data_IF_634037030562
#
_entry.id   IF_634037030562
#
_cell.length_a   1.000
_cell.length_b   1.000
_cell.length_c   1.000
_cell.angle_alpha   90.00
_cell.angle_beta   90.00
_cell.angle_gamma   90.00
#
_symmetry.space_group_name_H-M   'P 1'
#
loop_
_entity.id
_entity.type
_entity.pdbx_description
1 polymer ?
#
# COMPACT_ATOMS: atom_id res chain seq x y z
N UNK A 1 -14.39 -6.20 -20.52
CA UNK A 1 -13.45 -5.09 -20.89
C UNK A 1 -12.90 -4.55 -19.47
N UNK A 2 -11.79 -4.98 -18.97
CA UNK A 2 -11.50 -4.60 -17.82
C UNK A 2 -11.61 -3.33 -17.25
N UNK A 3 -12.45 -3.12 -16.13
CA UNK A 3 -13.03 -1.31 -15.71
C UNK A 3 -11.38 -1.40 -14.37
N UNK A 4 -11.01 -0.12 -14.83
CA UNK A 4 -10.11 0.36 -13.99
C UNK A 4 -10.62 1.23 -12.51
N UNK A 5 -10.78 1.02 -11.34
CA UNK A 5 -11.39 1.28 -10.65
C UNK A 5 -10.56 2.65 -9.86
N UNK A 6 -10.77 3.08 -9.09
CA UNK A 6 -9.48 4.02 -8.03
C UNK A 6 -10.13 2.97 -6.68
N UNK A 7 -8.74 2.80 -6.14
CA UNK A 7 -8.66 2.57 -4.72
C UNK A 7 -9.19 2.86 -3.39
N UNK A 8 -9.18 4.43 -3.58
CA UNK A 8 -9.69 5.70 -2.79
C UNK A 8 -10.92 5.73 -2.86
N UNK A 9 -11.72 6.35 -4.15
CA UNK A 9 -12.80 6.97 -3.93
C UNK A 9 -13.93 5.59 -4.70
N UNK A 10 -13.48 4.38 -5.13
CA UNK A 10 -13.94 3.40 -6.08
C UNK A 10 -14.78 3.80 -7.01
N UNK A 11 -14.40 5.15 -7.53
CA UNK A 11 -15.15 5.25 -9.17
C UNK A 11 -14.00 4.68 -10.37
N UNK A 12 -15.18 4.77 -11.32
CA UNK A 12 -14.37 4.25 -12.36
C UNK A 12 -13.73 4.99 -12.79
N UNK A 13 -12.46 5.03 -12.78
CA UNK A 13 -11.01 6.69 -13.61
C UNK A 13 -9.50 6.12 -13.92
N UNK A 14 -9.17 6.63 -14.45
CA UNK A 14 -8.18 6.54 -15.50
C UNK A 14 -6.88 6.84 -14.61
N UNK A 15 -6.17 6.12 -13.80
CA UNK A 15 -5.61 6.65 -13.05
C UNK A 15 -3.41 5.94 -12.86
N UNK A 16 -2.86 5.99 -11.82
CA UNK A 16 -1.47 5.54 -11.86
C UNK A 16 -2.01 3.96 -11.18
N UNK A 17 -1.45 2.81 -11.88
CA UNK A 17 -1.05 1.68 -11.39
C UNK A 17 -1.07 1.20 -9.93
N UNK A 18 -1.79 0.39 -9.69
CA UNK A 18 -1.12 -0.35 -8.09
C UNK A 18 -0.59 -1.43 -8.66
N UNK A 19 0.69 -1.63 -7.79
CA UNK A 19 1.52 -2.45 -7.78
C UNK A 19 0.85 -4.13 -7.33
N UNK A 20 0.68 -5.13 -7.94
CA UNK A 20 0.32 -6.32 -8.12
C UNK A 20 0.94 -7.16 -6.80
N UNK A 21 0.79 -6.66 -5.71
CA UNK A 21 1.59 -7.37 -4.73
C UNK A 21 1.14 -8.70 -4.20
N UNK A 22 1.66 -10.18 -3.50
CA UNK A 22 1.24 -11.25 -3.04
C UNK A 22 -0.43 -11.24 -2.86
N UNK A 23 -0.39 -10.19 -1.58
CA UNK A 23 -1.84 -10.24 -0.98
C UNK A 23 -2.70 -9.99 -0.98
N UNK A 24 -2.53 -8.81 -2.37
CA UNK A 24 -3.11 -8.48 -3.43
C UNK A 24 -3.87 -9.58 -4.39
N UNK A 25 -3.14 -10.59 -4.87
CA UNK A 25 -3.10 -11.46 -5.80
C UNK A 25 -4.08 -12.90 -5.16
N UNK A 26 -3.50 -12.90 -3.50
CA UNK A 26 -4.64 -14.08 -2.66
C UNK A 26 -5.91 -13.11 -2.57
N UNK A 27 -6.36 -11.91 -2.08
CA UNK A 27 -7.64 -11.47 -1.99
C UNK A 27 -8.00 -11.60 -2.88
N UNK A 28 -7.44 -11.38 -4.28
CA UNK A 28 -8.25 -11.51 -5.31
C UNK A 28 -8.73 -13.26 -5.75
N UNK A 29 -8.19 -14.00 -5.64
CA UNK A 29 -8.00 -15.08 -5.84
C UNK A 29 -9.71 -15.87 -4.68
N UNK A 30 -9.17 -14.92 -3.72
CA UNK A 30 -10.20 -15.34 -2.65
C UNK A 30 -11.69 -14.79 -2.93
N UNK A 31 -11.80 -13.56 -3.05
CA UNK A 31 -12.66 -13.03 -3.71
C UNK A 31 -13.43 -13.70 -4.90
N UNK A 32 -12.71 -14.16 -5.97
CA UNK A 32 -13.00 -14.82 -7.01
C UNK A 32 -13.69 -16.44 -6.51
N UNK A 33 -12.83 -16.74 -5.76
CA UNK A 33 -13.22 -18.30 -5.36
C UNK A 33 -14.75 -18.34 -4.79
N UNK A 34 -15.02 -16.94 -3.74
CA UNK A 34 -16.08 -16.52 -3.80
C UNK A 34 -17.59 -16.06 -4.49
N UNK A 35 -16.69 -16.16 -5.55
CA UNK A 35 -18.27 -15.53 -6.51
C UNK A 35 -18.04 -13.88 -6.65
N UNK A 36 -17.58 -13.41 -5.49
CA UNK A 36 -18.08 -11.91 -5.35
C UNK A 36 -17.22 -11.15 -6.63
N UNK A 37 -16.50 -11.23 -7.78
CA UNK A 37 -16.52 -10.71 -8.59
C UNK A 37 -14.79 -9.61 -8.69
N UNK A 38 -13.74 -9.58 -8.94
CA UNK A 38 -13.26 -8.20 -9.56
C UNK A 38 -12.06 -8.61 -10.49
N UNK A 39 -12.51 -8.76 -11.77
CA UNK A 39 -11.47 -8.76 -12.98
C UNK A 39 -11.23 -7.26 -13.32
N UNK A 40 -11.40 -6.24 -11.93
CA UNK A 40 -11.10 -4.98 -12.73
C UNK A 40 -9.54 -4.52 -11.97
N UNK A 41 -8.91 -3.33 -12.97
CA UNK A 41 -7.46 -2.75 -12.77
C UNK A 41 -7.79 -1.83 -11.48
N UNK A 42 -6.69 -2.20 -10.73
CA UNK A 42 -6.69 -1.15 -9.53
C UNK A 42 -5.98 -0.22 -10.14
N UNK A 43 -6.53 1.25 -9.88
CA UNK A 43 -5.65 2.36 -10.10
C UNK A 43 -6.04 3.23 -8.84
N UNK A 44 -5.27 4.54 -9.06
CA UNK A 44 -5.23 5.99 -8.21
C UNK A 44 -5.02 7.17 -8.59
N UNK A 45 -6.93 7.54 -9.10
CA UNK A 45 -6.70 8.93 -9.49
C UNK A 45 -6.00 10.04 -9.46
N UNK A 46 -5.48 10.76 -9.89
CA UNK A 46 -4.28 11.69 -9.95
C UNK A 46 -4.94 12.59 -8.32
N UNK A 47 -6.19 12.69 -8.31
CA UNK A 47 -6.92 13.85 -7.01
C UNK A 47 -6.16 13.23 -5.83
N UNK A 48 -6.68 11.66 -5.72
CA UNK A 48 -6.25 10.71 -4.38
C UNK A 48 -5.00 10.30 -4.40
N UNK A 49 -3.83 10.93 -5.33
CA UNK A 49 -2.42 10.23 -4.95
C UNK A 49 -2.45 10.57 -3.28
N UNK A 50 -2.43 11.89 -2.88
CA UNK A 50 -1.79 12.00 -1.87
C UNK A 50 -2.24 11.61 -0.93
N UNK A 51 -3.76 11.21 -0.55
CA UNK A 51 -4.32 10.26 0.19
C UNK A 51 -3.73 8.65 -0.23
N UNK A 52 -3.45 8.18 -1.03
CA UNK A 52 -2.55 7.17 -0.89
C UNK A 52 -1.64 6.98 -0.49
N UNK A 53 -0.89 8.17 -0.38
CA UNK A 53 0.86 8.03 -0.19
C UNK A 53 0.22 7.92 1.46
N UNK A 54 -0.73 9.29 2.03
CA UNK A 54 -0.55 9.07 3.44
C UNK A 54 -1.08 7.87 4.34
N UNK A 55 -2.16 7.08 3.43
CA UNK A 55 -2.82 5.83 4.26
C UNK A 55 -1.50 5.22 4.00
N UNK A 56 -0.34 4.65 2.89
CA UNK A 56 0.31 3.68 2.61
C UNK A 56 1.46 4.29 3.72
N UNK A 57 2.04 5.43 4.24
CA UNK A 57 2.70 5.53 5.19
C UNK A 57 2.29 5.48 6.60
N UNK A 58 0.78 5.76 6.93
CA UNK A 58 0.04 5.13 8.03
C UNK A 58 0.09 3.86 7.97
N UNK A 59 0.29 2.80 7.22
CA UNK A 59 0.21 1.24 7.18
C UNK A 59 1.51 1.02 7.71
N UNK A 60 2.49 1.79 7.24
CA UNK A 60 4.14 1.38 7.35
C UNK A 60 4.29 1.45 8.73
N UNK A 61 3.66 2.47 9.30
CA UNK A 61 3.37 3.13 10.84
C UNK A 61 3.50 1.83 11.69
N UNK A 62 1.86 1.63 11.31
CA UNK A 62 1.29 0.44 12.20
C UNK A 62 1.62 -0.82 12.07
N UNK A 63 2.03 -1.17 10.45
CA UNK A 63 2.92 -2.68 10.75
C UNK A 63 4.23 -2.38 11.16
N UNK A 64 4.98 -1.15 11.90
CA UNK A 64 6.50 -1.28 12.55
C UNK A 64 5.70 -1.54 14.02
N UNK A 65 4.77 -0.78 14.02
CA UNK A 65 4.01 -1.29 15.99
C UNK A 65 3.78 -2.38 16.02
N UNK A 66 2.88 -2.75 15.11
CA UNK A 66 2.57 -4.58 15.42
C UNK A 66 3.32 -5.29 15.45
N UNK A 67 4.68 -5.36 14.71
CA UNK A 67 5.90 -6.23 14.77
C UNK A 67 6.60 -5.96 15.99
N UNK A 68 6.87 -4.50 16.46
CA UNK A 68 7.27 -4.43 17.62
C UNK A 68 6.52 -5.10 19.15
N UNK A 69 4.67 -4.60 18.79
CA UNK A 69 4.40 -5.28 20.33
C UNK A 69 3.84 -6.70 19.82
N UNK A 70 3.81 -7.35 18.53
CA UNK A 70 4.27 -9.16 18.51
C UNK A 70 5.39 -9.57 18.73
N UNK A 71 6.73 -8.81 18.64
CA UNK A 71 7.88 -9.34 19.37
C UNK A 71 7.87 -9.32 20.61
N UNK A 72 7.72 -8.22 21.34
CA UNK A 72 7.23 -7.73 23.01
C UNK A 72 6.70 -9.20 23.49
N UNK A 73 5.41 -9.36 22.87
CA UNK A 73 4.49 -10.19 23.82
C UNK A 73 4.79 -11.88 23.55
N UNK A 74 5.93 -11.84 22.06
CA UNK A 74 6.32 -13.45 22.04
C UNK A 74 7.63 -13.60 23.26
N UNK A 75 8.07 -12.52 23.82
CA UNK A 75 9.57 -12.70 24.53
C UNK A 75 8.78 -12.87 26.01
N UNK A 76 7.52 -11.57 26.43
CA UNK A 76 6.77 -11.88 27.20
C UNK A 76 6.67 -13.30 27.88
N UNK A 77 5.36 -14.11 26.89
CA UNK A 77 4.87 -15.12 27.09
C UNK A 77 6.83 -16.01 26.84
N UNK A 78 7.81 -16.09 26.48
CA UNK A 78 8.59 -16.91 26.56
C UNK A 78 9.20 -17.09 27.65
N UNK A 79 9.67 -15.55 28.80
CA UNK A 79 9.97 -15.71 29.75
C UNK A 79 9.29 -15.99 30.88
N UNK A 80 7.88 -16.05 30.63
CA UNK A 80 7.14 -15.79 31.76
C UNK A 80 6.48 -17.74 32.00
N UNK A 81 6.87 -18.90 31.06
CA UNK A 81 6.30 -19.69 31.09
C UNK A 81 6.91 -20.68 30.45
N UNK A 82 7.54 -21.97 31.67
CA UNK A 82 8.24 -23.11 31.49
C UNK A 82 7.26 -24.07 30.89
N UNK A 83 6.39 -23.96 30.76
CA UNK A 83 4.66 -24.70 30.07
C UNK A 83 4.54 -25.59 28.71
N UNK A 84 5.44 -26.70 28.03
CA UNK A 84 5.08 -26.51 26.56
C UNK A 84 3.91 -26.32 25.88
N UNK A 85 2.85 -26.32 26.69
CA UNK A 85 1.70 -25.69 25.77
C UNK A 85 1.76 -24.15 25.37
N UNK A 86 2.53 -23.22 26.30
CA UNK A 86 2.60 -22.05 26.19
C UNK A 86 3.60 -21.64 24.83
N UNK A 87 4.31 -22.71 24.09
CA UNK A 87 5.20 -22.96 22.82
C UNK A 87 4.45 -23.04 22.21
N UNK A 88 3.62 -23.71 22.09
CA UNK A 88 2.36 -24.10 20.92
C UNK A 88 1.71 -22.61 20.56
N UNK A 89 1.18 -22.36 21.83
CA UNK A 89 -0.31 -21.11 21.32
C UNK A 89 0.60 -19.56 21.62
N UNK A 90 1.84 -19.59 21.69
CA UNK A 90 2.83 -18.42 21.36
C UNK A 90 3.26 -17.66 20.27
N UNK A 91 2.65 -18.57 19.22
CA UNK A 91 3.43 -18.60 17.65
C UNK A 91 1.51 -18.40 16.99
N UNK A 92 0.67 -18.77 17.38
CA UNK A 92 -0.65 -18.83 16.85
C UNK A 92 -1.19 -17.69 17.08
N UNK A 93 -0.57 -16.92 18.74
CA UNK A 93 -1.00 -15.67 19.15
C UNK A 93 -0.31 -14.56 18.54
N UNK A 94 0.80 -14.77 18.20
CA UNK A 94 1.82 -14.03 17.60
C UNK A 94 1.52 -13.88 15.99
N UNK A 95 0.85 -14.78 15.34
CA UNK A 95 0.10 -14.55 14.28
C UNK A 95 -1.18 -14.27 14.00
N UNK A 96 -1.64 -14.58 14.98
CA UNK A 96 -3.42 -13.52 15.22
C UNK A 96 -3.15 -12.61 15.05
N UNK A 97 -2.00 -11.59 16.03
CA UNK A 97 -2.09 -10.15 15.77
C UNK A 97 -1.00 -9.84 14.59
N UNK A 98 -0.45 -10.49 13.63
CA UNK A 98 -0.13 -10.19 12.54
C UNK A 98 -0.92 -10.27 11.83
N UNK A 99 -2.32 -11.27 11.88
CA UNK A 99 -2.96 -10.88 10.84
C UNK A 99 -4.14 -9.74 10.76
N UNK A 100 -4.54 -9.39 12.39
CA UNK A 100 -4.89 -7.89 12.48
C UNK A 100 -4.09 -6.92 11.78
N UNK A 101 -2.48 -6.61 11.75
CA UNK A 101 -2.01 -5.55 11.08
C UNK A 101 -2.23 -5.59 9.52
N UNK A 102 -2.64 -7.33 9.01
CA UNK A 102 -2.94 -7.06 7.54
C UNK A 102 -4.07 -6.78 7.26
N UNK A 103 -5.48 -6.59 8.15
CA UNK A 103 -6.47 -5.96 7.53
C UNK A 103 -6.24 -4.55 7.16
N UNK A 104 -5.09 -4.26 7.72
CA UNK A 104 -4.66 -2.28 7.40
C UNK A 104 -3.71 -1.85 6.60
N UNK A 105 -3.69 -3.70 5.39
CA UNK A 105 -3.19 -3.51 4.03
C UNK A 105 -3.27 -2.88 3.37
N UNK A 106 -2.69 -1.69 2.74
CA UNK A 106 -2.52 -0.49 1.52
C UNK A 106 -1.45 -1.14 0.54
N UNK A 107 -1.97 -1.43 -0.90
CA UNK A 107 -1.11 -1.67 -1.60
C UNK A 107 0.32 -0.33 -2.12
N UNK A 108 0.97 -0.54 -2.72
CA UNK A 108 2.17 0.42 -3.22
C UNK A 108 1.55 0.84 -4.72
N UNK A 109 1.67 2.22 -4.95
CA UNK A 109 1.20 3.04 -6.02
C UNK A 109 2.77 3.28 -6.96
N UNK A 110 2.84 2.28 -8.23
CA UNK A 110 3.77 2.86 -9.43
C UNK A 110 3.23 4.35 -9.43
N UNK A 111 3.57 5.08 -8.91
CA UNK A 111 4.00 6.51 -9.30
C UNK A 111 5.27 6.59 -9.91
N UNK A 112 5.09 7.65 -11.17
CA UNK A 112 6.07 8.39 -11.84
C UNK A 112 7.20 8.54 -11.12
N UNK A 113 8.45 8.17 -10.86
CA UNK A 113 9.58 8.78 -10.07
C UNK A 113 9.50 10.05 -9.97
N UNK A 114 9.58 10.35 -8.99
CA UNK A 114 9.52 12.25 -8.83
C UNK A 114 10.93 12.97 -9.31
N UNK A 115 11.97 12.26 -9.76
CA UNK A 115 12.75 12.23 -10.77
C UNK A 115 12.77 13.34 -12.47
N UNK A 116 11.56 12.19 -13.02
CA UNK A 116 10.82 12.81 -14.06
C UNK A 116 10.15 13.80 -13.77
N UNK A 117 9.02 14.21 -12.80
CA UNK A 117 7.88 15.65 -12.79
C UNK A 117 9.02 16.33 -12.26
N UNK A 118 10.17 16.29 -11.32
CA UNK A 118 11.31 17.93 -11.52
C UNK A 118 11.87 18.29 -12.99
N UNK A 119 12.19 16.96 -13.59
CA UNK A 119 12.92 17.38 -15.08
C UNK A 119 12.33 18.12 -16.13
N UNK A 120 10.92 17.68 -15.55
CA UNK A 120 9.74 18.46 -16.55
C UNK A 120 9.86 19.54 -16.19
N UNK A 121 9.33 19.68 -14.83
CA UNK A 121 9.22 21.32 -14.59
C UNK A 121 10.67 22.08 -14.60
N UNK A 122 11.52 21.86 -14.87
CA UNK A 122 13.23 22.30 -15.02
C UNK A 122 12.90 22.68 -16.46
N UNK A 123 12.71 22.01 -17.35
CA UNK A 123 12.44 21.97 -18.55
C UNK A 123 11.21 22.59 -19.22
N UNK A 124 10.63 23.07 -18.43
CA UNK A 124 9.56 23.83 -18.66
C UNK A 124 9.76 25.19 -18.24
N UNK A 125 10.24 25.46 -17.13
CA UNK A 125 11.17 26.75 -16.70
C UNK A 125 11.90 27.04 -17.97
N UNK A 126 12.51 26.39 -18.28
CA UNK A 126 13.54 26.65 -19.73
C UNK A 126 13.33 27.56 -20.70
N UNK A 127 12.05 26.74 -21.01
CA UNK A 127 11.94 27.07 -22.80
C UNK A 127 10.89 28.35 -22.27
N UNK A 128 10.24 28.40 -21.02
CA UNK A 128 9.45 29.89 -20.76
C UNK A 128 10.54 31.33 -20.78
N UNK A 129 11.87 31.10 -20.04
CA UNK A 129 12.81 31.72 -20.08
C UNK A 129 13.51 32.09 -21.43
N UNK A 130 13.80 31.21 -22.42
CA UNK A 130 13.78 31.33 -23.43
C UNK A 130 12.86 31.62 -24.79
N UNK A 131 11.24 31.79 -24.26
CA UNK A 131 10.75 32.28 -25.14
C UNK A 131 10.80 33.56 -24.98
N UNK A 132 10.91 34.51 -23.82
CA UNK A 132 10.65 36.13 -23.55
C UNK A 132 12.02 36.60 -23.89
N UNK A 133 13.28 35.82 -24.26
CA UNK A 133 14.48 36.69 -24.86
C UNK A 133 14.09 36.93 -26.21
N UNK A 134 13.71 36.35 -27.05
CA UNK A 134 13.44 36.33 -28.85
C UNK A 134 12.72 37.46 -28.67
N UNK A 135 12.15 38.02 -27.96
CA UNK A 135 10.75 39.42 -28.20
C UNK A 135 11.01 40.74 -27.41
N UNK A 136 12.43 40.67 -27.34
CA UNK A 136 12.69 42.20 -27.71
C UNK A 136 14.10 42.33 -28.40
#
# INVERSE_FOLDING_TARGET
MAKEVCIVCGQEKTGYPVEDDVVLSTLRAIKQRLGISTGNKLVVCKEDVEKAKEKRARFEKYLMWYGILAAAAFFVVLFSSSSLFVLLWAPIAALFVMLLALTMYYPKVILPKSDEAEKEKKANEEKVKAGKKKKR
#
